data_IF_432560605388
#
_entry.id   IF_432560605388
#
_cell.length_a   1.000
_cell.length_b   1.000
_cell.length_c   1.000
_cell.angle_alpha   90.00
_cell.angle_beta   90.00
_cell.angle_gamma   90.00
#
_symmetry.space_group_name_H-M   'P 1'
#
loop_
_entity.id
_entity.type
_entity.pdbx_description
1 polymer ?
#
# COMPACT_ATOMS: atom_id res chain seq x y z
N UNK A 1 -26.36 15.13 58.27
CA UNK A 1 -27.42 13.64 58.97
C UNK A 1 -26.51 12.45 58.21
N UNK A 2 -26.43 11.86 58.86
CA UNK A 2 -25.97 10.39 59.02
C UNK A 2 -26.65 9.29 58.23
N UNK A 3 -25.88 8.33 57.34
CA UNK A 3 -25.85 7.09 57.59
C UNK A 3 -24.97 6.13 56.70
N UNK A 4 -24.08 5.02 57.14
CA UNK A 4 -22.85 3.95 56.71
C UNK A 4 -24.37 3.28 56.40
N UNK A 5 -23.39 1.97 55.75
CA UNK A 5 -23.21 0.27 55.73
C UNK A 5 -22.10 0.15 54.50
N UNK A 6 -21.20 -0.89 54.28
CA UNK A 6 -21.21 -1.84 55.19
C UNK A 6 -19.93 -3.01 54.27
N UNK A 7 -19.06 -3.15 55.14
CA UNK A 7 -18.05 -3.87 54.20
C UNK A 7 -18.15 -5.35 53.93
N UNK A 8 -16.73 -5.90 53.49
CA UNK A 8 -16.64 -7.60 53.46
C UNK A 8 -15.32 -7.92 52.53
N UNK A 9 -14.28 -7.66 53.13
CA UNK A 9 -12.66 -8.34 53.13
C UNK A 9 -12.53 -9.79 53.33
N UNK A 10 -12.26 -10.57 52.71
CA UNK A 10 -11.68 -12.07 52.95
C UNK A 10 -10.18 -12.08 52.85
N UNK A 11 -9.81 -12.93 54.02
CA UNK A 11 -8.13 -13.54 53.99
C UNK A 11 -8.34 -14.37 54.59
N UNK A 12 -7.56 -15.42 54.23
CA UNK A 12 -7.42 -16.86 55.61
C UNK A 12 -6.28 -17.47 54.61
N UNK A 13 -5.10 -17.47 54.69
CA UNK A 13 -4.00 -18.24 55.21
C UNK A 13 -4.07 -19.59 55.64
N UNK A 14 -3.32 -20.60 55.43
CA UNK A 14 -3.18 -21.05 56.41
C UNK A 14 -1.16 -22.04 55.54
N UNK A 15 0.11 -22.23 56.89
CA UNK A 15 0.76 -22.98 56.33
C UNK A 15 1.14 -23.91 57.53
N UNK A 16 1.09 -25.24 57.21
CA UNK A 16 2.57 -25.91 57.30
C UNK A 16 3.62 -27.05 57.57
N UNK A 17 4.62 -27.03 57.34
CA UNK A 17 5.40 -27.68 57.89
C UNK A 17 5.13 -29.58 58.11
N UNK A 18 6.26 -30.18 57.83
CA UNK A 18 7.60 -30.06 57.39
C UNK A 18 7.82 -31.72 57.90
N UNK A 19 9.02 -32.36 57.61
CA UNK A 19 9.66 -33.60 57.16
C UNK A 19 9.30 -34.98 57.46
N UNK A 20 9.89 -36.07 56.15
CA UNK A 20 10.15 -36.69 56.62
C UNK A 20 11.08 -37.37 55.74
N UNK A 21 12.61 -37.66 56.02
CA UNK A 21 13.47 -38.72 55.27
C UNK A 21 13.65 -40.20 54.71
N UNK A 22 13.26 -40.81 53.25
CA UNK A 22 13.76 -41.85 53.26
C UNK A 22 14.83 -41.99 52.00
N UNK A 23 15.69 -42.56 52.00
CA UNK A 23 16.72 -42.76 51.34
C UNK A 23 17.15 -44.38 50.67
N UNK A 24 17.59 -44.04 49.61
CA UNK A 24 18.05 -45.34 48.53
C UNK A 24 17.29 -46.48 48.52
N UNK A 25 18.05 -47.29 47.19
CA UNK A 25 18.94 -46.92 46.02
C UNK A 25 18.84 -46.93 44.47
N UNK A 26 19.98 -46.77 43.68
CA UNK A 26 20.22 -46.94 42.53
C UNK A 26 19.27 -48.31 41.18
N UNK A 27 19.27 -47.56 40.26
CA UNK A 27 19.27 -47.91 39.17
C UNK A 27 19.73 -47.87 37.92
N UNK A 28 21.05 -48.02 37.48
CA UNK A 28 22.41 -46.82 36.50
C UNK A 28 21.32 -47.97 34.86
N UNK A 29 20.96 -47.19 34.45
CA UNK A 29 20.66 -47.52 32.51
C UNK A 29 21.29 -46.32 31.90
N UNK A 30 22.60 -46.37 31.30
CA UNK A 30 22.77 -45.60 30.23
C UNK A 30 22.25 -46.24 29.12
N UNK A 31 20.84 -45.08 28.49
CA UNK A 31 20.63 -45.91 27.16
C UNK A 31 20.90 -44.32 26.11
N UNK A 32 21.66 -44.72 25.27
CA UNK A 32 21.94 -43.55 24.24
C UNK A 32 20.70 -43.08 23.23
N UNK A 33 20.62 -41.61 23.55
CA UNK A 33 19.82 -40.87 22.32
C UNK A 33 20.52 -39.82 21.74
N UNK A 34 22.16 -40.26 20.84
CA UNK A 34 22.64 -39.76 20.22
C UNK A 34 22.23 -39.96 18.98
N UNK A 35 21.63 -39.20 18.71
CA UNK A 35 20.82 -39.57 17.13
C UNK A 35 19.48 -38.61 16.74
N UNK A 36 19.55 -37.20 17.04
CA UNK A 36 18.44 -36.10 16.67
C UNK A 36 18.69 -35.10 15.82
N UNK A 37 20.06 -35.52 15.35
CA UNK A 37 20.98 -34.49 14.50
C UNK A 37 20.53 -34.46 13.05
N UNK A 38 19.82 -35.06 12.52
CA UNK A 38 19.40 -35.49 10.96
C UNK A 38 18.36 -35.68 10.73
N UNK A 39 17.48 -35.91 11.12
CA UNK A 39 16.10 -35.89 10.71
C UNK A 39 15.01 -34.79 10.58
N UNK A 40 15.83 -33.47 11.41
CA UNK A 40 14.98 -32.36 11.70
C UNK A 40 15.39 -31.08 10.39
N UNK A 41 16.66 -31.64 8.98
CA UNK A 41 16.76 -31.05 8.17
C UNK A 41 16.35 -31.35 6.36
N UNK A 42 15.30 -32.29 6.93
CA UNK A 42 14.76 -32.59 6.11
C UNK A 42 13.26 -32.21 4.82
N UNK A 43 13.05 -31.04 6.55
CA UNK A 43 11.40 -31.10 6.12
C UNK A 43 11.21 -29.57 6.40
N UNK A 44 12.28 -28.52 6.18
CA UNK A 44 12.14 -27.22 5.71
C UNK A 44 11.92 -26.78 4.29
N UNK A 45 11.24 -26.05 3.65
CA UNK A 45 10.94 -25.66 2.45
C UNK A 45 12.03 -24.94 2.51
N UNK A 46 13.98 -24.55 2.20
CA UNK A 46 14.30 -23.85 1.72
C UNK A 46 14.40 -22.39 2.21
N UNK A 47 14.34 -22.36 3.62
CA UNK A 47 14.73 -21.25 4.19
C UNK A 47 16.34 -20.66 4.07
N UNK A 48 17.02 -20.20 2.66
CA UNK A 48 17.79 -20.27 2.71
C UNK A 48 18.53 -19.97 0.72
N UNK A 49 17.71 -20.37 0.22
CA UNK A 49 17.88 -19.33 -1.11
C UNK A 49 18.48 -18.46 -1.12
N UNK A 50 19.31 -18.14 -1.21
CA UNK A 50 19.74 -16.72 -1.84
C UNK A 50 19.10 -16.45 -2.97
N UNK A 51 18.37 -15.36 -3.12
CA UNK A 51 17.31 -15.13 -4.06
C UNK A 51 18.63 -14.62 -5.16
N UNK A 52 18.76 -15.10 -6.03
CA UNK A 52 19.80 -15.11 -7.14
C UNK A 52 19.32 -14.06 -7.49
N UNK A 53 20.17 -13.16 -7.42
CA UNK A 53 20.76 -11.43 -8.50
C UNK A 53 19.65 -11.02 -9.17
N UNK A 54 18.98 -10.29 -8.39
CA UNK A 54 18.19 -8.86 -9.75
C UNK A 54 18.53 -9.09 -10.78
N UNK A 55 17.30 -9.83 -11.41
CA UNK A 55 16.88 -9.69 -12.75
C UNK A 55 16.21 -8.45 -12.65
N UNK A 56 16.55 -7.22 -13.75
CA UNK A 56 15.79 -6.26 -13.29
C UNK A 56 14.12 -6.49 -12.63
N UNK A 57 13.60 -6.12 -11.38
CA UNK A 57 12.31 -6.11 -11.31
C UNK A 57 11.83 -4.95 -12.09
N UNK A 58 10.79 -6.05 -13.06
CA UNK A 58 10.00 -4.90 -14.07
C UNK A 58 8.85 -4.07 -13.26
N UNK A 59 9.64 -3.00 -13.37
CA UNK A 59 8.88 -1.66 -12.27
C UNK A 59 7.94 -1.48 -13.44
N UNK A 60 6.56 -1.58 -12.95
CA UNK A 60 5.31 -0.97 -13.09
C UNK A 60 5.09 0.29 -12.67
N UNK A 61 4.42 1.21 -13.09
CA UNK A 61 3.93 2.45 -13.24
C UNK A 61 2.62 2.80 -12.18
N UNK A 62 2.56 2.78 -11.01
CA UNK A 62 1.52 3.45 -10.80
C UNK A 62 1.12 4.85 -10.84
N UNK A 63 0.52 5.54 -11.28
CA UNK A 63 0.33 7.43 -10.94
C UNK A 63 -1.11 7.21 -10.12
N UNK A 64 -0.50 8.46 -9.35
CA UNK A 64 -1.43 9.13 -8.47
C UNK A 64 -2.01 10.51 -8.93
N UNK A 65 -3.16 11.23 -9.25
CA UNK A 65 -3.14 12.72 -9.13
C UNK A 65 -4.05 13.03 -8.34
N UNK A 66 -3.52 13.88 -7.38
CA UNK A 66 -4.03 14.85 -6.54
C UNK A 66 -4.75 16.32 -7.30
N UNK A 67 -5.82 16.49 -7.59
CA UNK A 67 -6.75 17.69 -7.73
C UNK A 67 -6.66 18.49 -6.15
N UNK A 68 -6.02 19.72 -6.01
CA UNK A 68 -6.27 20.13 -5.07
C UNK A 68 -6.47 21.69 -5.72
N UNK A 69 -7.34 21.84 -6.33
CA UNK A 69 -8.14 23.26 -6.68
C UNK A 69 -9.18 23.44 -5.72
N UNK A 70 -9.38 25.25 -5.69
CA UNK A 70 -10.54 25.29 -4.33
C UNK A 70 -11.87 24.67 -5.51
N UNK A 71 -12.70 24.03 -4.52
CA UNK A 71 -14.09 23.37 -5.58
C UNK A 71 -14.96 24.32 -5.91
N UNK A 72 -15.13 25.26 -5.78
CA UNK A 72 -16.44 26.44 -5.56
C UNK A 72 -16.89 26.18 -4.11
N UNK A 73 -17.28 25.12 -3.90
CA UNK A 73 -18.71 25.03 -2.38
C UNK A 73 -17.79 25.14 -1.16
N UNK A 74 -18.63 26.17 -0.52
CA UNK A 74 -18.23 26.43 0.77
C UNK A 74 -17.75 25.26 1.43
N UNK A 75 -17.09 25.23 2.69
CA UNK A 75 -16.58 24.38 3.28
C UNK A 75 -15.56 23.46 2.99
N UNK A 76 -15.69 22.98 1.55
CA UNK A 76 -15.06 22.00 0.80
C UNK A 76 -13.56 22.11 0.56
N UNK A 77 -13.10 23.13 0.35
CA UNK A 77 -12.21 24.12 0.05
C UNK A 77 -11.30 23.56 -1.12
N UNK A 78 -9.85 23.43 -0.73
CA UNK A 78 -8.87 22.91 -1.63
C UNK A 78 -9.17 21.45 -2.00
N UNK A 79 -10.44 20.28 -2.24
CA UNK A 79 -10.21 19.62 -2.41
C UNK A 79 -11.32 18.81 -2.99
N UNK A 80 -10.53 19.37 -4.84
CA UNK A 80 -11.35 19.20 -5.81
C UNK A 80 -11.42 17.46 -6.36
N UNK A 81 -10.35 16.88 -6.60
CA UNK A 81 -10.45 15.62 -7.22
C UNK A 81 -8.82 14.49 -6.22
N UNK A 82 -9.77 13.03 -6.85
CA UNK A 82 -8.54 12.61 -6.48
C UNK A 82 -8.62 11.10 -7.65
N UNK A 83 -8.19 10.84 -8.48
CA UNK A 83 -7.53 9.35 -9.22
C UNK A 83 -6.19 9.00 -9.97
N UNK A 84 -6.38 7.86 -10.17
CA UNK A 84 -5.38 6.84 -10.54
C UNK A 84 -5.20 6.28 -11.49
N UNK A 85 -3.63 6.45 -12.31
CA UNK A 85 -4.03 5.45 -13.88
C UNK A 85 -2.65 4.41 -13.46
N UNK A 86 -2.29 3.92 -14.37
CA UNK A 86 -1.67 2.58 -13.93
C UNK A 86 -1.33 2.87 -15.73
N UNK A 87 0.05 2.78 -16.40
CA UNK A 87 0.77 2.47 -17.19
C UNK A 87 1.97 1.21 -17.41
N UNK A 88 1.52 0.90 -17.86
CA UNK A 88 2.67 -0.80 -17.84
C UNK A 88 3.74 -0.09 -18.92
N UNK A 89 5.12 -0.22 -18.36
CA UNK A 89 6.37 0.12 -18.37
C UNK A 89 7.29 -0.68 -19.95
N UNK A 90 5.77 -1.67 -20.33
CA UNK A 90 6.18 -2.95 -21.33
C UNK A 90 5.46 -2.27 -22.50
N UNK A 91 5.11 -0.97 -22.34
CA UNK A 91 4.14 -0.38 -23.54
C UNK A 91 2.69 -1.11 -23.63
N UNK A 92 2.80 -1.40 -22.92
CA UNK A 92 1.60 -2.30 -23.61
C UNK A 92 0.09 -1.78 -23.22
N UNK A 93 -0.83 -0.97 -24.45
CA UNK A 93 -1.71 -0.02 -24.21
C UNK A 93 -2.79 -1.40 -23.92
N UNK A 94 -3.15 -2.25 -24.10
CA UNK A 94 -4.27 -3.02 -23.01
C UNK A 94 -4.24 -3.40 -21.79
N UNK A 95 -3.36 -3.11 -21.12
CA UNK A 95 -3.24 -3.10 -20.11
C UNK A 95 -2.64 -1.84 -19.06
N UNK A 96 -3.51 -0.79 -19.72
CA UNK A 96 -3.48 0.86 -19.11
C UNK A 96 -4.75 0.59 -18.27
N UNK A 97 -4.62 1.25 -17.45
CA UNK A 97 -5.95 1.64 -16.34
C UNK A 97 -6.58 2.94 -15.83
N UNK A 98 -7.29 3.77 -16.14
CA UNK A 98 -7.75 5.00 -15.79
C UNK A 98 -8.81 4.55 -14.64
N UNK A 99 -8.54 5.00 -13.40
CA UNK A 99 -9.60 4.56 -11.74
C UNK A 99 -10.54 6.19 -11.54
N UNK A 100 -11.59 6.83 -12.05
CA UNK A 100 -11.30 8.30 -11.57
C UNK A 100 -12.91 7.84 -10.74
N UNK A 101 -13.33 7.51 -9.39
CA UNK A 101 -14.00 6.86 -8.75
C UNK A 101 -14.81 8.61 -7.99
N UNK A 102 -15.84 8.38 -8.89
CA UNK A 102 -16.98 9.72 -8.27
C UNK A 102 -16.31 10.89 -9.09
N UNK A 103 -15.94 10.70 -10.30
CA UNK A 103 -15.04 11.66 -11.39
C UNK A 103 -16.49 11.89 -12.38
N UNK A 104 -15.79 13.11 -13.06
CA UNK A 104 -16.43 13.71 -14.53
C UNK A 104 -15.68 13.60 -15.83
N UNK A 105 -14.84 12.94 -15.46
CA UNK A 105 -14.28 12.73 -16.92
C UNK A 105 -14.20 11.52 -17.20
N UNK A 106 -14.95 11.26 -18.35
CA UNK A 106 -15.57 10.30 -18.70
C UNK A 106 -16.16 10.61 -20.68
N UNK A 107 -14.60 10.25 -21.15
CA UNK A 107 -14.40 10.18 -22.42
C UNK A 107 -15.20 9.83 -23.28
N UNK A 108 -15.48 8.20 -22.50
CA UNK A 108 -16.78 7.67 -22.92
C UNK A 108 -17.53 6.89 -22.34
N UNK A 109 -18.15 6.02 -22.41
CA UNK A 109 -18.68 4.97 -21.28
C UNK A 109 -17.65 3.99 -20.60
N UNK A 110 -17.51 3.95 -19.48
CA UNK A 110 -16.58 3.91 -18.71
C UNK A 110 -17.53 2.42 -17.88
N UNK A 111 -16.70 1.57 -17.23
CA UNK A 111 -16.97 0.31 -16.79
C UNK A 111 -17.59 0.71 -15.42
N UNK A 112 -17.82 -0.53 -14.75
CA UNK A 112 -17.80 -0.64 -13.26
C UNK A 112 -16.78 0.21 -12.55
N UNK A 113 -17.11 1.36 -11.68
CA UNK A 113 -15.97 1.60 -11.40
C UNK A 113 -15.48 3.00 -11.49
N UNK A 114 -15.89 3.49 -12.27
CA UNK A 114 -16.01 4.89 -13.37
C UNK A 114 -14.25 4.73 -13.30
N UNK A 115 -14.26 3.13 -13.58
CA UNK A 115 -12.60 2.66 -14.42
C UNK A 115 -12.78 2.31 -16.20
N UNK A 116 -11.37 3.04 -16.37
CA UNK A 116 -11.64 2.95 -17.94
C UNK A 116 -10.16 2.01 -18.27
N UNK A 117 -10.25 1.20 -19.00
CA UNK A 117 -9.18 0.08 -19.36
C UNK A 117 -8.50 -0.16 -21.37
N UNK A 118 -8.12 -0.25 -21.23
CA UNK A 118 -6.68 -0.50 -22.44
C UNK A 118 -6.65 0.76 -22.88
N UNK A 119 -6.43 1.00 -24.92
CA UNK A 119 -5.12 1.88 -25.38
C UNK A 119 -6.26 3.44 -25.30
N UNK A 120 -7.25 3.36 -24.89
CA UNK A 120 -7.89 4.62 -24.69
C UNK A 120 -7.58 5.63 -23.30
N UNK A 121 -6.85 4.63 -22.76
CA UNK A 121 -6.43 5.70 -21.29
C UNK A 121 -5.29 6.72 -21.90
N UNK A 122 -5.95 7.59 -21.33
CA UNK A 122 -4.48 8.62 -21.65
C UNK A 122 -4.53 9.70 -20.99
N UNK A 123 -3.02 9.24 -20.05
CA UNK A 123 -3.18 10.29 -18.56
C UNK A 123 -3.08 11.76 -19.14
N UNK A 124 -2.01 12.22 -20.20
CA UNK A 124 -2.42 13.43 -20.69
C UNK A 124 -4.07 14.26 -20.53
N UNK A 125 -5.02 13.79 -21.40
CA UNK A 125 -5.89 14.74 -21.54
C UNK A 125 -6.56 14.14 -20.54
N UNK A 126 -6.40 12.98 -19.08
CA UNK A 126 -6.91 13.11 -17.75
C UNK A 126 -6.82 14.16 -17.09
N UNK A 127 -5.30 14.56 -17.07
CA UNK A 127 -4.20 15.64 -16.77
C UNK A 127 -4.42 17.09 -16.85
N UNK A 128 -4.68 16.93 -18.66
CA UNK A 128 -5.68 18.27 -19.51
C UNK A 128 -7.26 18.63 -18.76
N UNK A 129 -7.84 17.21 -18.42
CA UNK A 129 -8.88 18.05 -17.85
C UNK A 129 -9.24 18.43 -16.55
N UNK A 130 -8.39 17.85 -15.50
CA UNK A 130 -8.18 18.44 -14.06
C UNK A 130 -7.68 20.38 -14.16
N UNK A 131 -6.24 20.46 -15.32
CA UNK A 131 -6.04 21.32 -14.91
C UNK A 131 -7.22 22.15 -15.82
N UNK A 132 -7.86 22.32 -16.14
CA UNK A 132 -9.16 23.22 -16.24
C UNK A 132 -9.80 23.69 -15.46
N UNK A 133 -9.61 23.39 -14.26
CA UNK A 133 -10.51 23.74 -13.13
C UNK A 133 -9.31 24.67 -12.25
N UNK A 134 -7.96 24.78 -12.62
CA UNK A 134 -7.20 24.91 -11.93
C UNK A 134 -5.91 24.80 -11.62
N UNK A 135 -4.68 25.38 -11.64
CA UNK A 135 -3.36 25.41 -11.73
C UNK A 135 -2.83 24.13 -10.72
N UNK A 136 -3.90 23.77 -9.61
CA UNK A 136 -3.34 22.45 -8.49
C UNK A 136 -3.59 21.51 -8.59
N UNK A 137 -2.99 20.73 -9.77
CA UNK A 137 -3.30 19.64 -10.08
C UNK A 137 -1.73 18.62 -10.26
N UNK A 138 -1.31 17.66 -9.57
CA UNK A 138 -0.19 17.29 -9.57
C UNK A 138 -0.48 15.73 -9.50
N UNK A 139 0.04 15.12 -10.48
CA UNK A 139 0.52 13.69 -10.49
C UNK A 139 1.91 13.12 -10.08
N UNK A 140 1.88 12.17 -9.24
CA UNK A 140 3.30 11.65 -8.71
C UNK A 140 3.03 10.36 -8.87
N UNK A 141 4.51 9.69 -9.61
CA UNK A 141 4.65 8.41 -10.41
C UNK A 141 5.51 7.72 -9.17
N UNK A 142 4.86 5.92 -8.93
CA UNK A 142 5.78 5.27 -7.92
C UNK A 142 6.06 4.32 -8.69
N UNK A 143 6.75 3.44 -7.97
CA UNK A 143 7.64 2.62 -8.56
C UNK A 143 6.80 0.92 -7.93
N UNK A 144 5.82 0.67 -8.89
CA UNK A 144 4.79 -0.63 -8.73
C UNK A 144 5.23 -2.08 -9.07
N UNK A 145 4.90 -3.14 -8.52
CA UNK A 145 4.98 -4.68 -9.09
C UNK A 145 3.78 -4.80 -9.90
N UNK A 146 4.18 -5.21 -10.81
CA UNK A 146 2.77 -6.03 -11.59
C UNK A 146 1.43 -6.77 -10.71
N UNK A 147 2.39 -7.37 -9.46
CA UNK A 147 1.91 -8.28 -8.68
C UNK A 147 0.65 -7.30 -7.82
N UNK A 148 1.48 -6.11 -7.31
CA UNK A 148 1.12 -4.57 -6.47
C UNK A 148 -0.24 -4.55 -7.36
N UNK A 149 0.04 -3.56 -8.61
CA UNK A 149 -0.77 -3.47 -9.55
C UNK A 149 -2.12 -4.60 -9.99
N UNK A 150 -1.94 -5.50 -9.96
CA UNK A 150 -3.02 -6.32 -10.08
C UNK A 150 -4.29 -6.56 -8.50
N UNK A 151 -3.31 -6.70 -7.32
CA UNK A 151 -3.73 -6.36 -6.47
C UNK A 151 -5.02 -4.99 -6.14
N UNK A 152 -3.97 -3.74 -7.08
CA UNK A 152 -4.97 -2.50 -7.25
C UNK A 152 -6.04 -2.78 -7.87
N UNK A 153 -5.96 -3.28 -8.80
CA UNK A 153 -7.34 -3.38 -10.00
C UNK A 153 -8.07 -4.56 -9.23
N UNK A 154 -7.87 -5.38 -8.29
CA UNK A 154 -8.74 -6.27 -8.22
C UNK A 154 -9.58 -5.04 -7.00
N UNK A 155 -8.68 -4.30 -6.29
CA UNK A 155 -9.68 -3.78 -4.98
C UNK A 155 -10.36 -2.62 -5.72
N UNK A 156 -10.15 -2.25 -7.30
CA UNK A 156 -11.03 -1.16 -7.86
C UNK A 156 -12.01 -1.78 -8.64
N UNK A 157 -12.18 -3.03 -8.88
CA UNK A 157 -13.51 -3.99 -9.61
C UNK A 157 -14.32 -4.66 -8.29
N UNK A 158 -13.73 -4.69 -6.95
CA UNK A 158 -14.62 -5.08 -6.11
C UNK A 158 -15.19 -4.23 -5.70
N UNK A 159 -14.22 -2.70 -5.16
CA UNK A 159 -15.03 -1.67 -4.73
C UNK A 159 -16.09 -0.99 -5.68
N UNK A 160 -16.16 -1.15 -6.94
CA UNK A 160 -16.78 -0.03 -7.86
C UNK A 160 -16.45 1.35 -7.63
N UNK A 161 -17.82 2.26 -8.16
CA UNK A 161 -17.42 3.33 -8.02
C UNK A 161 -17.73 3.79 -6.79
N UNK A 162 -17.19 5.29 -6.64
CA UNK A 162 -17.76 6.08 -5.60
C UNK A 162 -19.23 6.74 -5.47
N UNK A 163 -19.57 7.11 -4.46
CA UNK A 163 -20.85 8.16 -4.39
C UNK A 163 -20.52 9.58 -4.43
N UNK A 164 -21.35 10.13 -4.00
CA UNK A 164 -20.40 11.91 -4.76
C UNK A 164 -19.74 12.01 -2.80
N UNK A 165 -18.23 12.71 -3.11
CA UNK A 165 -17.34 13.07 -2.51
C UNK A 165 -16.53 11.97 -2.08
N UNK A 166 -16.83 10.49 -2.79
CA UNK A 166 -15.71 9.01 -2.25
C UNK A 166 -14.41 9.54 -3.14
N UNK A 167 -14.16 9.82 -4.01
CA UNK A 167 -12.98 10.17 -4.98
C UNK A 167 -11.76 9.40 -4.36
N UNK A 168 -11.38 10.45 -3.19
CA UNK A 168 -10.13 10.09 -2.41
C UNK A 168 -10.08 8.94 -1.63
N UNK A 169 -11.42 8.82 -0.57
CA UNK A 169 -11.76 8.02 0.44
C UNK A 169 -11.46 6.74 -0.79
N UNK A 170 -11.84 6.04 -1.91
CA UNK A 170 -12.03 4.96 -3.03
C UNK A 170 -10.23 4.94 -3.38
N UNK A 171 -9.42 5.69 -3.89
CA UNK A 171 -8.09 5.76 -4.10
C UNK A 171 -7.36 5.89 -2.75
N UNK A 172 -7.74 5.73 -1.31
CA UNK A 172 -7.22 5.48 -0.50
C UNK A 172 -7.52 3.58 0.12
N UNK A 173 -8.63 3.96 -0.55
CA UNK A 173 -8.91 2.07 -0.21
C UNK A 173 -8.26 1.01 -0.86
N UNK A 174 -8.17 1.54 -2.25
CA UNK A 174 -7.48 0.87 -3.16
C UNK A 174 -6.05 0.29 -3.01
N UNK A 175 -5.57 1.69 -2.47
CA UNK A 175 -3.72 1.19 -2.66
C UNK A 175 -3.24 1.40 -1.41
N UNK A 176 -3.90 1.44 0.13
CA UNK A 176 -3.27 2.00 1.29
C UNK A 176 -2.93 0.00 1.39
N UNK A 177 -1.53 -0.03 2.01
CA UNK A 177 -0.89 -1.03 2.44
C UNK A 177 0.19 -2.32 1.25
N UNK A 178 -0.42 -1.24 0.00
CA UNK A 178 0.42 -1.76 -0.91
C UNK A 178 1.67 -0.86 -1.06
N UNK A 179 2.66 -2.46 -1.39
CA UNK A 179 4.09 -1.41 -1.79
C UNK A 179 4.27 -0.22 -1.19
N UNK A 180 4.74 0.50 -2.08
CA UNK A 180 4.86 2.21 -1.77
C UNK A 180 4.00 3.05 -1.15
N UNK A 181 2.79 2.31 -1.05
CA UNK A 181 2.17 2.67 -0.40
C UNK A 181 1.35 2.48 0.90
N UNK A 182 2.21 2.08 1.50
CA UNK A 182 2.05 0.86 2.93
C UNK A 182 1.92 1.59 3.99
N UNK A 183 1.67 2.41 4.56
CA UNK A 183 1.38 3.78 5.19
C UNK A 183 0.41 5.25 5.01
N UNK A 184 -0.43 4.51 3.81
CA UNK A 184 -1.40 5.65 3.45
C UNK A 184 -2.24 5.08 3.98
N UNK A 185 -2.85 6.46 4.92
CA UNK A 185 -4.34 6.16 5.60
C UNK A 185 -5.44 6.45 5.03
N UNK A 186 -6.57 5.89 4.88
CA UNK A 186 -7.83 6.21 4.63
C UNK A 186 -7.99 7.62 5.26
N UNK A 187 -8.63 8.71 4.13
CA UNK A 187 -8.68 9.89 3.75
C UNK A 187 -9.71 10.05 2.92
N UNK A 188 -10.64 10.99 3.07
CA UNK A 188 -11.51 11.84 2.34
C UNK A 188 -10.83 12.74 1.42
N UNK A 189 -9.81 13.39 1.51
CA UNK A 189 -9.38 14.59 1.57
C UNK A 189 -8.61 14.72 0.35
N UNK A 190 -8.63 15.10 -0.95
CA UNK A 190 -7.24 15.46 -1.77
C UNK A 190 -5.89 15.76 -1.15
N UNK A 191 -6.45 17.07 -0.32
CA UNK A 191 -4.99 17.68 0.20
C UNK A 191 -4.43 16.88 0.97
N UNK A 192 -5.04 16.12 1.99
CA UNK A 192 -4.56 14.78 3.25
C UNK A 192 -4.04 13.94 1.93
N UNK A 193 -4.21 13.41 0.74
CA UNK A 193 -3.38 12.51 0.75
C UNK A 193 -2.51 12.66 -0.31
N UNK A 194 -2.59 14.00 -0.88
CA UNK A 194 -1.35 14.44 -1.81
C UNK A 194 -0.17 14.81 -0.21
N UNK A 195 -0.65 14.89 0.54
CA UNK A 195 0.79 15.40 1.57
C UNK A 195 1.51 14.01 1.97
N UNK A 196 0.11 12.90 2.28
CA UNK A 196 0.67 11.51 2.76
C UNK A 196 1.71 11.19 1.71
N UNK A 197 1.40 10.83 0.64
CA UNK A 197 2.09 10.36 -0.83
C UNK A 197 3.60 11.61 -0.98
N UNK A 198 3.51 12.49 -0.87
CA UNK A 198 4.66 13.58 -0.40
C UNK A 198 5.41 13.10 0.67
N UNK A 199 5.19 12.87 1.83
CA UNK A 199 5.75 12.93 2.91
C UNK A 199 6.30 11.29 3.17
N UNK A 200 5.72 10.07 2.29
CA UNK A 200 6.22 8.80 2.00
C UNK A 200 7.63 8.81 1.21
N UNK A 201 8.00 10.16 0.63
CA UNK A 201 9.41 10.11 0.26
C UNK A 201 9.67 8.83 -0.80
N UNK A 202 8.84 8.10 -1.50
CA UNK A 202 8.58 7.09 -2.26
C UNK A 202 8.17 7.07 -3.92
N UNK A 203 7.60 8.55 -3.88
CA UNK A 203 7.59 8.74 -5.81
C UNK A 203 9.00 8.80 -6.38
N UNK A 204 9.17 8.85 -7.29
CA UNK A 204 9.87 8.29 -8.57
C UNK A 204 10.13 9.92 -9.46
N UNK A 205 9.36 10.55 -9.02
CA UNK A 205 8.82 11.23 -10.07
C UNK A 205 7.33 12.44 -10.11
N UNK A 206 7.65 13.61 -10.25
CA UNK A 206 5.97 14.34 -10.28
C UNK A 206 5.95 14.76 -11.45
N UNK A 207 4.73 15.40 -11.98
CA UNK A 207 4.16 16.54 -12.53
C UNK A 207 2.90 16.74 -12.15
N UNK A 208 3.00 18.56 -13.05
CA UNK A 208 2.39 19.75 -13.19
C UNK A 208 1.64 20.40 -14.33
N UNK A 209 2.22 19.72 -15.02
CA UNK A 209 1.80 20.32 -16.66
C UNK A 209 1.71 18.75 -17.28
N UNK A 210 1.36 18.90 -18.46
CA UNK A 210 1.39 17.70 -19.41
C UNK A 210 2.92 17.51 -20.11
N UNK A 211 3.68 18.46 -20.59
CA UNK A 211 4.72 18.59 -20.92
C UNK A 211 5.63 17.86 -19.92
N UNK A 212 5.19 18.04 -18.05
CA UNK A 212 6.35 17.33 -17.36
C UNK A 212 5.91 15.75 -17.74
N UNK A 213 5.08 16.00 -17.66
CA UNK A 213 3.94 14.57 -17.60
C UNK A 213 4.71 13.43 -18.69
N UNK A 214 4.70 14.03 -19.71
CA UNK A 214 5.14 13.59 -21.00
C UNK A 214 6.63 12.89 -20.48
N UNK A 215 7.34 13.99 -19.98
CA UNK A 215 8.64 13.67 -19.52
C UNK A 215 8.95 12.46 -18.41
N UNK A 216 8.32 12.81 -17.51
CA UNK A 216 7.93 11.61 -16.22
C UNK A 216 7.57 10.55 -16.85
N UNK A 217 6.65 9.89 -18.02
CA UNK A 217 6.21 8.77 -18.69
C UNK A 217 7.48 8.42 -19.51
N UNK A 218 8.30 9.56 -20.07
CA UNK A 218 9.70 9.26 -20.85
C UNK A 218 10.19 8.60 -20.10
N UNK A 219 10.48 8.93 -18.72
CA UNK A 219 11.44 8.25 -18.31
C UNK A 219 11.42 6.96 -17.68
N UNK A 220 11.99 5.74 -18.87
CA UNK A 220 11.81 4.84 -18.05
C UNK A 220 12.58 3.85 -17.22
N UNK A 221 12.62 3.15 -15.69
CA UNK A 221 13.76 3.56 -14.89
C UNK A 221 14.58 2.84 -15.02
N UNK A 222 15.78 3.54 -15.16
CA UNK A 222 17.06 3.60 -15.00
C UNK A 222 17.52 3.73 -13.38
N UNK A 223 17.44 2.27 -12.98
CA UNK A 223 17.99 2.13 -11.35
C UNK A 223 18.08 0.93 -11.84
N UNK A 224 19.62 0.55 -12.11
CA UNK A 224 20.52 -0.50 -12.17
C UNK A 224 21.70 -1.12 -12.73
N UNK A 225 22.46 0.47 -13.10
CA UNK A 225 23.69 0.73 -13.72
C UNK A 225 24.48 1.86 -13.29
N UNK A 226 24.72 1.85 -11.94
CA UNK A 226 26.24 2.70 -11.48
C UNK A 226 26.75 1.89 -10.11
N UNK A 227 27.45 0.69 -10.08
CA UNK A 227 28.37 0.44 -9.28
C UNK A 227 29.55 0.26 -10.14
N UNK A 228 30.26 1.83 -10.35
CA UNK A 228 31.92 2.35 -10.64
C UNK A 228 32.54 1.44 -9.46
N UNK A 229 32.88 0.33 -10.23
CA UNK A 229 34.09 -0.38 -9.18
C UNK A 229 35.39 0.77 -9.64
N UNK A 230 36.02 1.67 -8.65
CA UNK A 230 37.27 2.26 -8.49
C UNK A 230 38.29 1.27 -8.57
N UNK A 231 39.35 0.92 -9.59
CA UNK A 231 40.61 0.40 -9.34
C UNK A 231 41.50 1.02 -8.79
#
# INVERSE_FOLDING_TARGET
MIRNSKRGRGAYGARYDDDLYATDPRSTTALELRDFGEEANSRLPSWGKERESDKGVEVADTYIMSNTNPTGYPLIGNNSHTGLFIVPDNGDPEGRLLYDPSGHYKPREMGSGDALYGEEVSPEDYLRYHLAGGPNATVRKFNTTPDQEAEIQERIDRLGGGGAFDCTTNVTEVIRGIGPFGKVEKTMWPVSLDNQLRELGKHVGEANDVQSLRRLMAKKGRMGADKQIAR
#
